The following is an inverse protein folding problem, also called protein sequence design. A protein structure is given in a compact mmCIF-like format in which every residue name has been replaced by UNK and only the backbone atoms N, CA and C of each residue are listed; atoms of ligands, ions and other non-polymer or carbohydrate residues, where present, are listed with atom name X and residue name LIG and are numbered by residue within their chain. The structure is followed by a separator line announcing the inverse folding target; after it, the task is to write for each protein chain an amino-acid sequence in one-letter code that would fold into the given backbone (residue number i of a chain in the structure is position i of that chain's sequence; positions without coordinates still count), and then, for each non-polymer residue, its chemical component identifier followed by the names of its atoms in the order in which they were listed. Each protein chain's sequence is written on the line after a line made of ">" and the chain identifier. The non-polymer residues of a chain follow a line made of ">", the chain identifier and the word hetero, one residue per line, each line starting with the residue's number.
data_IF_240481541182
#
_entry.id   IF_240481541182
#
_cell.length_a   1.000
_cell.length_b   1.000
_cell.length_c   1.000
_cell.angle_alpha   90.00
_cell.angle_beta   90.00
_cell.angle_gamma   90.00
#
_symmetry.space_group_name_H-M   'P 1'
#
loop_
_entity.id
_entity.type
_entity.pdbx_description
1 polymer ?
#
# COMPACT_ATOMS: atom_id res chain seq x y z
N UNK A 1 -28.49 -37.58 -0.08
CA UNK A 1 -28.08 -36.41 0.06
C UNK A 1 -26.54 -36.21 -0.30
N UNK A 2 -26.73 -35.35 -1.14
CA UNK A 2 -25.15 -35.16 -2.08
C UNK A 2 -24.34 -34.04 -1.26
N UNK A 3 -22.93 -34.40 -0.31
CA UNK A 3 -22.52 -33.51 -0.06
C UNK A 3 -21.39 -32.92 -1.04
N UNK A 4 -21.86 -31.49 -1.19
CA UNK A 4 -20.70 -30.99 -2.68
C UNK A 4 -20.18 -30.05 -1.55
N UNK A 5 -18.48 -30.57 -2.04
CA UNK A 5 -17.34 -30.09 -1.58
C UNK A 5 -16.93 -29.37 -2.40
N UNK A 6 -17.20 -27.80 -1.46
CA UNK A 6 -16.61 -26.24 -2.61
C UNK A 6 -15.46 -26.83 -2.23
N UNK A 7 -14.17 -26.54 -3.21
CA UNK A 7 -12.90 -26.03 -3.28
C UNK A 7 -12.72 -24.75 -3.67
N UNK A 8 -12.09 -23.78 -2.31
CA UNK A 8 -12.12 -22.66 -2.49
C UNK A 8 -10.38 -22.67 -3.34
N UNK A 9 -10.08 -21.67 -4.30
CA UNK A 9 -9.14 -21.55 -4.70
C UNK A 9 -8.30 -19.74 -4.39
N UNK A 10 -6.71 -19.80 -4.65
CA UNK A 10 -6.33 -19.03 -3.63
C UNK A 10 -5.19 -18.16 -4.73
N UNK A 11 -5.72 -16.56 -5.56
CA UNK A 11 -5.11 -15.72 -5.63
C UNK A 11 -4.11 -14.31 -5.16
N UNK A 12 -3.23 -14.72 -5.06
CA UNK A 12 -2.25 -13.67 -4.76
C UNK A 12 -1.94 -12.96 -5.68
N UNK A 13 -1.81 -11.50 -4.92
CA UNK A 13 -1.33 -10.19 -5.95
C UNK A 13 -0.23 -9.59 -5.08
N UNK A 14 0.68 -8.90 -5.75
CA UNK A 14 1.15 -7.90 -4.74
C UNK A 14 0.83 -6.38 -5.02
N UNK A 15 0.55 -5.86 -4.28
CA UNK A 15 -0.07 -4.44 -4.55
C UNK A 15 1.40 -2.86 -3.99
N UNK A 16 1.43 -2.02 -4.72
CA UNK A 16 2.53 -1.05 -3.98
C UNK A 16 2.02 0.82 -4.15
N UNK A 17 1.76 1.08 -3.48
CA UNK A 17 1.65 2.40 -3.40
C UNK A 17 2.92 3.43 -2.76
N UNK A 18 2.98 4.30 -3.60
CA UNK A 18 3.80 5.50 -3.14
C UNK A 18 3.77 6.75 -2.81
N UNK A 19 4.28 7.64 -2.21
CA UNK A 19 4.19 9.22 -1.63
C UNK A 19 5.35 9.97 -1.55
N UNK A 20 5.75 10.91 -2.24
CA UNK A 20 7.05 11.46 -1.76
C UNK A 20 6.78 13.00 -1.16
N UNK A 21 7.72 13.73 -0.50
CA UNK A 21 7.61 14.88 0.20
C UNK A 21 8.79 15.56 0.09
N UNK A 22 8.81 16.31 -0.51
CA UNK A 22 9.71 18.23 -0.45
C UNK A 22 9.82 18.54 1.01
N UNK A 23 11.12 18.54 1.79
CA UNK A 23 11.49 19.27 2.67
C UNK A 23 12.44 20.34 2.44
N UNK A 24 12.11 21.23 2.37
CA UNK A 24 13.24 22.74 2.25
C UNK A 24 13.51 22.59 3.50
N UNK A 25 14.69 23.01 4.23
CA UNK A 25 15.83 23.12 5.46
C UNK A 25 14.64 24.25 6.30
N UNK A 26 13.90 23.93 7.49
CA UNK A 26 13.30 24.74 8.42
C UNK A 26 11.81 24.89 8.14
N UNK A 27 11.38 24.88 6.96
CA UNK A 27 9.78 25.07 6.68
C UNK A 27 8.90 24.16 7.70
N UNK A 28 8.33 24.01 8.92
CA UNK A 28 7.28 23.19 8.61
C UNK A 28 6.07 23.41 8.64
N UNK A 29 5.68 22.96 7.44
CA UNK A 29 4.15 22.71 7.05
C UNK A 29 3.27 21.83 7.30
N UNK A 30 2.06 21.84 7.65
CA UNK A 30 1.52 21.35 7.74
C UNK A 30 1.01 20.53 6.78
N UNK A 31 1.89 19.06 6.70
CA UNK A 31 2.07 18.32 5.67
C UNK A 31 0.99 16.85 6.39
N UNK A 32 0.39 16.42 5.49
CA UNK A 32 -1.02 15.27 5.46
C UNK A 32 0.56 14.39 5.46
N UNK A 33 0.29 13.63 6.50
CA UNK A 33 1.00 11.98 6.00
C UNK A 33 1.45 11.33 5.14
N UNK A 34 2.49 11.68 4.67
CA UNK A 34 3.12 11.05 3.43
C UNK A 34 2.85 9.37 3.41
N UNK A 35 3.03 8.99 4.65
CA UNK A 35 3.00 7.53 4.63
C UNK A 35 1.02 7.23 4.73
N UNK A 36 0.02 8.03 4.83
CA UNK A 36 -1.33 7.87 4.63
C UNK A 36 -1.37 8.06 3.52
N UNK A 37 -1.13 8.92 2.56
CA UNK A 37 -1.14 9.32 0.48
C UNK A 37 -0.60 7.63 0.51
N UNK A 38 0.92 6.88 0.75
CA UNK A 38 1.26 6.01 -0.07
C UNK A 38 0.46 4.72 0.58
N UNK A 39 -0.02 4.76 1.64
CA UNK A 39 -1.05 3.51 1.83
C UNK A 39 -2.41 3.92 1.10
N UNK A 40 -3.03 4.74 1.18
CA UNK A 40 -4.15 5.49 0.34
C UNK A 40 -3.59 4.71 -1.12
N UNK A 41 -2.96 5.43 -1.87
CA UNK A 41 -2.56 4.91 -3.17
C UNK A 41 -2.26 3.56 -3.48
N UNK A 42 -1.78 2.64 -2.25
CA UNK A 42 -1.77 0.79 -2.64
C UNK A 42 -3.21 0.28 -2.56
N UNK A 43 -4.01 0.82 -1.37
CA UNK A 43 -5.34 0.43 -0.80
C UNK A 43 -6.37 0.45 -1.69
N UNK A 44 -6.33 1.41 -2.92
CA UNK A 44 -6.86 1.98 -3.99
C UNK A 44 -6.76 0.72 -5.32
N UNK A 45 -5.75 -0.19 -5.06
CA UNK A 45 -5.79 -0.92 -5.92
C UNK A 45 -6.30 -2.36 -5.94
N UNK A 46 -6.34 -2.46 -3.89
CA UNK A 46 -6.84 -3.63 -3.79
C UNK A 46 -8.27 -4.06 -4.33
N UNK A 47 -9.01 -3.06 -4.62
CA UNK A 47 -11.17 -3.20 -4.73
C UNK A 47 -11.05 -3.86 -3.75
N UNK A 48 -11.21 -3.63 -2.50
CA UNK A 48 -11.83 -4.75 -1.15
C UNK A 48 -13.02 -4.19 -1.38
N UNK A 49 -13.83 -3.61 -1.72
CA UNK A 49 -15.49 -3.59 -1.47
C UNK A 49 -15.81 -4.55 -2.07
N UNK A 50 -16.55 -5.27 -1.85
CA UNK A 50 -17.62 -6.76 -2.50
C UNK A 50 -17.22 -7.67 -3.09
N UNK A 51 -15.68 -7.58 -2.57
CA UNK A 51 -14.62 -9.15 -2.91
C UNK A 51 -14.39 -9.78 -1.76
N UNK A 52 -14.18 -11.48 -2.12
CA UNK A 52 -13.74 -12.11 -0.48
C UNK A 52 -12.11 -11.80 -0.99
N UNK A 53 -11.42 -10.43 -0.47
CA UNK A 53 -10.12 -10.27 -0.88
C UNK A 53 -9.97 -9.15 1.02
N UNK A 54 -8.43 -9.85 0.91
CA UNK A 54 -7.87 -9.71 2.10
C UNK A 54 -5.91 -8.71 1.97
N UNK A 55 -6.19 -7.87 2.50
CA UNK A 55 -4.74 -7.61 2.32
C UNK A 55 -3.53 -7.96 3.57
N UNK A 56 -2.59 -8.45 3.45
CA UNK A 56 -1.47 -8.53 4.26
C UNK A 56 -0.29 -8.74 4.29
N UNK A 57 0.14 -8.87 4.60
CA UNK A 57 2.14 -8.82 4.89
C UNK A 57 2.47 -7.06 4.05
N UNK A 58 1.84 -6.44 4.97
CA UNK A 58 2.36 -4.91 4.67
C UNK A 58 3.28 -4.74 4.70
N UNK A 59 4.91 -4.14 4.18
CA UNK A 59 5.75 -3.56 4.41
C UNK A 59 5.77 -1.93 3.97
N UNK A 60 6.68 -1.12 4.79
CA UNK A 60 6.91 0.20 4.74
C UNK A 60 8.17 0.11 4.31
N UNK A 61 8.39 0.65 3.38
CA UNK A 61 9.76 1.51 3.12
C UNK A 61 10.00 2.95 3.26
N UNK A 62 11.13 3.11 3.63
CA UNK A 62 11.74 4.41 4.06
C UNK A 62 12.85 5.26 2.70
N UNK A 63 12.66 5.83 1.97
CA UNK A 63 13.61 6.42 1.47
C UNK A 63 14.02 7.77 1.18
N UNK A 64 15.36 8.04 1.80
CA UNK A 64 15.39 9.99 2.07
C UNK A 64 16.72 10.08 0.54
N UNK A 65 16.55 10.75 0.12
CA UNK A 65 17.49 11.46 -0.70
C UNK A 65 17.54 12.91 -0.34
N UNK A 66 18.99 13.55 -0.44
CA UNK A 66 19.20 14.72 -0.51
C UNK A 66 20.28 15.20 -2.26
N UNK A 67 19.53 16.26 -2.16
CA UNK A 67 20.60 17.24 -3.09
C UNK A 67 20.45 18.89 -2.62
N UNK A 68 21.46 19.27 -2.41
CA UNK A 68 21.59 20.68 -1.94
C UNK A 68 21.06 21.15 -0.43
N UNK A 69 20.14 21.50 -0.79
CA UNK A 69 19.22 22.56 0.72
C UNK A 69 17.99 21.56 0.25
N UNK A 70 17.41 20.48 -0.40
CA UNK A 70 16.09 19.34 -0.52
C UNK A 70 17.09 18.46 -0.08
N UNK A 71 15.76 17.77 1.10
CA UNK A 71 15.12 16.91 1.16
C UNK A 71 14.29 15.91 0.83
N UNK A 72 14.65 15.38 0.14
CA UNK A 72 13.23 14.34 -0.62
C UNK A 72 12.75 13.33 0.35
N UNK A 73 11.70 13.47 1.08
CA UNK A 73 10.90 12.30 1.69
C UNK A 73 9.79 10.87 0.73
N UNK A 74 10.52 9.89 0.45
CA UNK A 74 9.66 9.22 -0.10
C UNK A 74 9.15 7.91 0.73
N UNK A 75 8.22 7.93 1.08
CA UNK A 75 7.33 6.45 1.55
C UNK A 75 7.29 5.60 0.34
N UNK A 76 7.56 4.26 0.58
CA UNK A 76 6.36 2.95 -0.37
C UNK A 76 5.66 1.75 0.49
N UNK A 77 5.03 1.56 0.73
CA UNK A 77 3.98 0.78 1.00
C UNK A 77 3.58 -0.36 -0.31
N UNK A 78 4.07 -1.50 0.41
CA UNK A 78 3.77 -2.61 -0.35
C UNK A 78 2.77 -3.47 0.54
N UNK A 79 1.99 -4.52 -0.28
CA UNK A 79 0.75 -5.59 0.86
C UNK A 79 1.19 -6.65 -0.45
N UNK A 80 0.39 -8.09 0.03
CA UNK A 80 0.00 -9.25 -0.54
C UNK A 80 -1.68 -8.95 -0.56
N UNK A 81 -2.38 -9.22 -1.44
CA UNK A 81 -3.97 -9.21 -1.42
C UNK A 81 -4.34 -11.02 -2.01
N UNK A 82 -4.61 -11.06 -1.08
CA UNK A 82 -5.76 -12.62 -0.80
C UNK A 82 -6.92 -12.81 -1.51
N UNK A 83 -7.06 -13.13 -2.87
CA UNK A 83 -8.50 -13.40 -3.20
C UNK A 83 -8.93 -14.49 -3.08
N UNK A 84 -10.53 -15.25 -2.58
CA UNK A 84 -10.70 -16.22 -2.23
C UNK A 84 -11.70 -16.34 -3.78
N UNK A 85 -11.69 -17.35 -4.22
CA UNK A 85 -12.30 -17.51 -5.50
C UNK A 85 -12.88 -19.11 -5.35
N UNK A 86 -14.36 -19.48 -5.80
CA UNK A 86 -14.85 -20.78 -6.03
C UNK A 86 -14.04 -21.59 -6.63
#
# INVERSE_FOLDING_TARGET
>A
MLSVLVIFSLQITTIKGEASDNKIFGFWGLKKSVLAEARRNMLNQANLEGSARVVINERIEVHRSYMFILETYTIVVTAEVIEFTE
#
